data_IF_310065715378
#
_entry.id   IF_310065715378
#
_cell.length_a   1.000
_cell.length_b   1.000
_cell.length_c   1.000
_cell.angle_alpha   90.00
_cell.angle_beta   90.00
_cell.angle_gamma   90.00
#
_symmetry.space_group_name_H-M   'P 1'
#
loop_
_entity.id
_entity.type
_entity.pdbx_description
1 polymer ?
#
# COMPACT_ATOMS: atom_id res chain seq x y z
N UNK A 1 -7.19 10.78 15.15
CA UNK A 1 -7.23 9.57 16.07
C UNK A 1 -7.42 8.16 15.51
N UNK A 2 -6.18 7.48 15.27
CA UNK A 2 -6.36 6.38 14.76
C UNK A 2 -7.50 5.10 15.37
N UNK A 3 -7.83 4.21 14.40
CA UNK A 3 -8.93 3.19 14.79
C UNK A 3 -8.28 2.55 15.58
N UNK A 4 -6.62 2.40 15.70
CA UNK A 4 -6.14 0.85 16.36
C UNK A 4 -5.79 1.25 17.89
N UNK A 5 -6.45 0.56 19.02
CA UNK A 5 -6.62 0.96 20.30
C UNK A 5 -5.87 -0.45 21.10
N UNK A 6 -5.21 -1.58 20.34
CA UNK A 6 -4.90 -2.39 20.96
C UNK A 6 -3.76 -3.00 20.41
N UNK A 7 -2.75 -3.92 20.93
CA UNK A 7 -1.69 -4.57 20.38
C UNK A 7 -2.05 -5.47 19.23
N UNK A 8 -2.89 -6.35 19.45
CA UNK A 8 -2.87 -7.23 18.16
C UNK A 8 -3.99 -6.37 17.13
N UNK A 9 -4.43 -4.88 17.29
CA UNK A 9 -4.85 -4.27 16.26
C UNK A 9 -4.40 -3.63 15.28
N UNK A 10 -3.15 -3.67 15.98
CA UNK A 10 -1.58 -3.04 15.57
C UNK A 10 -1.02 -4.22 14.80
N UNK A 11 -0.69 -5.19 15.17
CA UNK A 11 -0.47 -6.50 14.85
C UNK A 11 -0.88 -6.43 13.71
N UNK A 12 -2.61 -7.20 13.62
CA UNK A 12 -3.10 -7.39 12.25
C UNK A 12 -3.09 -6.35 11.37
N UNK A 13 -2.95 -4.97 11.48
CA UNK A 13 -3.16 -3.90 10.24
C UNK A 13 -1.68 -4.05 9.64
N UNK A 14 -0.40 -4.07 10.79
CA UNK A 14 0.88 -4.38 9.76
C UNK A 14 0.76 -5.49 9.31
N UNK A 15 0.32 -6.40 9.72
CA UNK A 15 0.07 -7.51 8.67
C UNK A 15 -0.78 -7.54 7.29
N UNK A 16 -1.69 -6.94 7.34
CA UNK A 16 -2.88 -6.46 6.50
C UNK A 16 -2.10 -5.67 5.67
N UNK A 17 -1.60 -4.17 5.85
CA UNK A 17 -0.69 -3.48 4.65
C UNK A 17 0.31 -4.15 4.04
N UNK A 18 0.91 -5.62 4.67
CA UNK A 18 2.17 -6.43 4.01
C UNK A 18 1.70 -6.89 3.23
N UNK A 19 0.46 -7.44 3.11
CA UNK A 19 -0.52 -8.32 2.49
C UNK A 19 -1.09 -8.00 1.03
N UNK A 20 -1.33 -6.35 1.55
CA UNK A 20 -2.05 -5.60 0.72
C UNK A 20 -0.71 -5.32 -0.86
N UNK A 21 0.42 -4.96 -0.11
CA UNK A 21 1.63 -4.37 -0.70
C UNK A 21 2.04 -5.71 -1.40
N UNK A 22 2.43 -6.53 -0.57
CA UNK A 22 3.10 -8.24 -1.58
C UNK A 22 1.77 -8.99 -2.21
N UNK A 23 0.95 -8.84 -2.40
CA UNK A 23 0.13 -9.90 -3.31
C UNK A 23 -0.83 -8.92 -4.32
N UNK A 24 -2.09 -8.32 -3.24
CA UNK A 24 -2.79 -7.62 -4.12
C UNK A 24 -2.63 -6.52 -5.07
N UNK A 25 -1.96 -5.41 -4.12
CA UNK A 25 -1.48 -4.20 -5.13
C UNK A 25 -0.58 -4.59 -6.45
N UNK A 26 0.34 -6.09 -6.44
CA UNK A 26 1.43 -6.79 -6.98
C UNK A 26 0.31 -7.23 -8.24
N UNK A 27 -0.67 -7.91 -7.75
CA UNK A 27 -1.53 -8.53 -8.92
C UNK A 27 -2.46 -7.85 -9.48
N UNK A 28 -3.19 -6.43 -9.25
CA UNK A 28 -3.58 -5.57 -10.18
C UNK A 28 -2.61 -4.70 -11.19
N UNK A 29 -1.75 -4.26 -10.49
CA UNK A 29 -0.32 -3.80 -11.26
C UNK A 29 -0.13 -5.05 -12.44
N UNK A 30 0.03 -6.21 -12.45
CA UNK A 30 0.58 -6.92 -12.92
C UNK A 30 -0.53 -7.25 -14.26
N UNK A 31 -2.03 -7.84 -13.47
CA UNK A 31 -3.16 -7.57 -14.42
C UNK A 31 -3.00 -6.70 -15.36
N UNK A 32 -3.28 -5.29 -14.87
CA UNK A 32 -3.15 -3.89 -15.59
C UNK A 32 -2.23 -4.13 -16.77
N UNK A 33 -1.22 -4.21 -16.55
CA UNK A 33 -0.08 -4.44 -17.46
C UNK A 33 -0.32 -5.53 -18.76
N UNK A 34 -0.55 -6.72 -18.38
CA UNK A 34 -0.91 -7.80 -19.12
C UNK A 34 -2.23 -7.11 -20.07
N UNK A 35 -3.19 -6.52 -19.90
CA UNK A 35 -4.10 -6.15 -20.27
C UNK A 35 -3.47 -5.09 -21.48
N UNK A 36 -2.79 -3.85 -20.90
CA UNK A 36 -2.36 -3.14 -21.93
C UNK A 36 -1.50 -2.78 -22.77
N UNK A 37 -0.86 -4.52 -22.46
CA UNK A 37 0.17 -5.44 -23.76
C UNK A 37 1.01 -4.07 -24.10
N UNK A 38 2.14 -3.30 -22.82
CA UNK A 38 2.80 -2.62 -22.97
C UNK A 38 2.59 -1.63 -23.42
N UNK A 39 1.20 -0.67 -23.22
CA UNK A 39 0.84 0.77 -22.70
C UNK A 39 0.74 0.96 -21.39
N UNK A 40 1.27 2.44 -21.02
CA UNK A 40 1.62 2.91 -20.04
C UNK A 40 2.70 2.00 -18.42
N UNK A 41 3.33 1.65 -19.66
CA UNK A 41 4.78 0.77 -19.08
C UNK A 41 5.42 1.21 -18.06
N UNK A 42 5.87 2.53 -18.21
CA UNK A 42 6.46 3.32 -17.28
C UNK A 42 6.15 3.62 -15.86
N UNK A 43 4.72 4.10 -16.21
CA UNK A 43 4.36 4.23 -14.85
C UNK A 43 3.68 3.16 -14.30
N UNK A 44 3.35 1.98 -14.83
CA UNK A 44 3.12 0.41 -13.83
C UNK A 44 4.47 -0.06 -13.69
N UNK A 45 5.47 -0.10 -14.20
CA UNK A 45 6.87 -0.73 -13.46
C UNK A 45 7.25 -0.06 -12.36
N UNK A 46 6.99 1.58 -12.58
CA UNK A 46 7.27 2.41 -11.19
C UNK A 46 6.75 1.60 -10.19
N UNK A 47 5.16 1.95 -10.38
CA UNK A 47 4.12 1.82 -8.65
C UNK A 47 4.28 0.24 -8.58
N UNK A 48 5.34 -1.06 -9.56
CA UNK A 48 5.14 -2.11 -9.50
C UNK A 48 6.53 -2.50 -8.38
N UNK A 49 7.97 -1.54 -8.49
CA UNK A 49 9.16 -1.70 -8.14
C UNK A 49 8.51 -0.58 -6.85
N UNK A 50 8.30 -0.07 -6.89
CA UNK A 50 8.13 0.87 -5.30
C UNK A 50 6.92 0.40 -4.48
N UNK A 51 5.88 -0.76 -4.64
CA UNK A 51 5.60 -1.60 -3.85
C UNK A 51 6.25 -2.68 -3.15
N UNK A 52 6.79 -3.03 -4.37
CA UNK A 52 8.05 -4.13 -3.53
C UNK A 52 8.95 -3.51 -2.47
N UNK A 53 9.50 -2.07 -2.57
CA UNK A 53 10.31 -1.81 -1.89
C UNK A 53 9.42 -1.52 -0.23
N UNK A 54 8.11 -1.21 -0.82
CA UNK A 54 7.44 -1.09 0.52
C UNK A 54 7.20 -2.12 1.31
N UNK A 55 6.63 -3.38 0.39
CA UNK A 55 6.61 -5.03 1.26
C UNK A 55 8.03 -4.64 1.75
N UNK A 56 9.58 -4.92 1.77
CA UNK A 56 10.32 -4.88 1.64
C UNK A 56 10.60 -4.33 3.03
N UNK A 57 10.22 -2.71 3.76
CA UNK A 57 10.21 -2.04 4.64
C UNK A 57 9.17 -2.20 5.51
N UNK A 58 8.10 -3.21 5.07
CA UNK A 58 7.38 -3.81 6.05
C UNK A 58 7.83 -5.01 6.45
N UNK A 59 8.71 -5.75 5.72
CA UNK A 59 8.84 -7.25 6.24
C UNK A 59 9.98 -6.31 7.31
N UNK A 60 10.99 -5.99 7.06
CA UNK A 60 11.96 -5.32 8.42
C UNK A 60 11.34 -4.64 9.42
N UNK A 61 9.98 -4.10 9.74
CA UNK A 61 9.29 -3.93 10.64
C UNK A 61 9.03 -5.15 11.61
N UNK A 62 7.83 -5.72 10.72
CA UNK A 62 7.75 -7.45 11.31
C UNK A 62 8.19 -8.15 11.62
N UNK A 63 9.93 -7.86 11.33
CA UNK A 63 11.16 -8.86 11.80
C UNK A 63 11.48 -8.04 13.05
N UNK A 64 12.08 -6.66 13.35
CA UNK A 64 11.88 -5.86 14.41
C UNK A 64 11.24 -6.44 15.32
N UNK A 65 9.61 -6.26 15.38
CA UNK A 65 8.98 -6.48 16.08
C UNK A 65 8.54 -7.87 16.77
N UNK A 66 9.61 -8.84 16.29
CA UNK A 66 9.69 -10.19 16.10
C UNK A 66 8.48 -11.16 16.01
N UNK A 67 7.45 -10.51 15.22
CA UNK A 67 6.38 -11.25 13.83
C UNK A 67 6.86 -12.08 12.96
N UNK A 68 6.05 -13.17 13.29
CA UNK A 68 6.24 -13.50 11.37
C UNK A 68 5.54 -13.09 10.64
N UNK A 69 5.98 -12.77 9.40
CA UNK A 69 5.30 -12.52 8.14
C UNK A 69 3.99 -13.79 7.66
N UNK A 70 3.11 -13.06 7.32
CA UNK A 70 1.52 -13.94 7.04
C UNK A 70 2.19 -14.93 5.86
N UNK A 71 2.15 -16.06 6.04
CA UNK A 71 2.11 -16.74 4.98
C UNK A 71 0.57 -17.39 4.17
N UNK A 72 -0.62 -16.55 4.74
CA UNK A 72 -1.76 -16.58 4.24
C UNK A 72 -2.33 -15.72 4.47
N UNK A 73 -3.29 -15.23 3.55
CA UNK A 73 -4.29 -13.79 3.51
C UNK A 73 -4.57 -13.81 5.08
N UNK A 74 -4.39 -12.55 5.28
CA UNK A 74 -4.79 -11.99 7.08
C UNK A 74 -6.61 -12.07 7.05
N UNK A 75 -7.07 -12.02 8.25
CA UNK A 75 -8.48 -11.86 8.26
C UNK A 75 -8.97 -10.88 7.90
N UNK A 76 -10.37 -10.80 7.21
CA UNK A 76 -10.78 -9.27 6.76
C UNK A 76 -10.35 -8.41 5.51
N UNK A 77 -9.79 -9.45 4.92
CA UNK A 77 -9.23 -8.72 3.41
C UNK A 77 -9.76 -9.92 2.62
N UNK A 78 -10.77 -9.13 1.93
CA UNK A 78 -11.24 -9.94 0.53
C UNK A 78 -10.75 -10.99 0.01
N UNK A 79 -11.50 -11.96 -0.66
CA UNK A 79 -10.46 -12.54 -1.85
C UNK A 79 -10.93 -11.75 -3.36
N UNK A 80 -10.46 -11.08 -3.81
CA UNK A 80 -10.12 -10.09 -4.86
C UNK A 80 -9.70 -11.13 -6.80
N UNK A 81 -10.95 -11.23 -7.48
CA UNK A 81 -10.60 -11.47 -8.33
C UNK A 81 -10.82 -10.36 -9.45
N UNK A 82 -9.79 -9.84 -9.92
CA UNK A 82 -9.49 -8.45 -11.06
C UNK A 82 -9.97 -9.41 -12.54
N UNK A 83 -11.49 -8.92 -12.36
CA UNK A 83 -11.80 -8.88 -13.88
C UNK A 83 -11.88 -7.69 -14.47
N UNK A 84 -10.61 -7.68 -15.78
CA UNK A 84 -10.10 -6.67 -16.54
C UNK A 84 -10.70 -6.99 -17.89
N UNK A 85 -11.59 -7.67 -18.10
CA UNK A 85 -11.61 -7.61 -19.66
C UNK A 85 -12.29 -7.36 -20.56
N UNK A 86 -13.49 -6.04 -19.69
CA UNK A 86 -14.13 -5.11 -20.22
C UNK A 86 -13.82 -3.54 -19.76
N UNK A 87 -12.81 -3.41 -19.18
CA UNK A 87 -12.31 -2.42 -18.81
C UNK A 87 -11.47 -2.01 -19.89
N UNK A 88 -11.38 -0.41 -20.02
CA UNK A 88 -9.98 0.38 -19.86
C UNK A 88 -8.73 1.00 -19.29
N UNK A 89 -8.36 1.52 -19.66
CA UNK A 89 -6.51 1.98 -19.20
C UNK A 89 -7.32 2.63 -18.06
N UNK A 90 -8.02 3.90 -18.03
CA UNK A 90 -8.57 5.08 -16.54
C UNK A 90 -9.38 4.11 -15.87
N UNK A 91 -9.49 3.10 -15.95
CA UNK A 91 -10.54 2.21 -14.93
C UNK A 91 -9.92 1.12 -14.32
N UNK A 92 -8.66 0.93 -15.31
CA UNK A 92 -7.81 -0.14 -14.54
C UNK A 92 -6.83 0.76 -13.65
N UNK A 93 -6.64 1.48 -13.97
CA UNK A 93 -5.30 2.64 -13.10
C UNK A 93 -6.50 3.04 -11.71
N UNK A 94 -8.43 3.40 -12.04
CA UNK A 94 -8.93 3.59 -11.17
C UNK A 94 -8.92 2.20 -9.89
N UNK A 95 -8.77 1.04 -10.57
CA UNK A 95 -8.77 0.33 -9.32
C UNK A 95 -7.13 -0.09 -8.62
N UNK A 96 -6.16 0.21 -9.49
CA UNK A 96 -5.08 0.42 -8.45
C UNK A 96 -4.78 1.44 -7.23
N UNK A 97 -5.78 2.77 -7.98
CA UNK A 97 -5.43 4.01 -6.80
C UNK A 97 -6.26 3.39 -5.64
N UNK A 98 -7.31 2.73 -6.20
CA UNK A 98 -8.15 2.48 -4.64
C UNK A 98 -7.13 1.60 -3.36
N UNK A 99 -6.48 1.27 -3.64
CA UNK A 99 -4.96 0.14 -2.83
C UNK A 99 -4.42 1.29 -2.33
N UNK A 100 -4.10 2.17 -3.38
CA UNK A 100 -2.91 3.03 -2.97
C UNK A 100 -3.60 4.16 -1.72
N UNK A 101 -4.61 4.34 -2.04
CA UNK A 101 -5.74 5.17 -1.09
C UNK A 101 -5.73 4.87 0.15
N UNK A 102 -5.73 3.13 0.76
CA UNK A 102 -6.35 2.38 1.90
C UNK A 102 -5.17 2.33 2.24
N UNK A 103 -3.34 2.14 1.47
CA UNK A 103 -2.22 2.29 2.02
C UNK A 103 -1.75 3.28 2.84
N UNK A 104 -1.91 4.66 2.02
CA UNK A 104 -1.39 5.60 2.53
C UNK A 104 -2.42 6.03 3.96
N UNK A 105 -3.92 5.75 3.51
CA UNK A 105 -4.46 5.77 5.21
C UNK A 105 -3.99 5.14 5.68
N UNK A 106 -4.19 3.84 5.55
CA UNK A 106 -2.90 2.59 6.40
C UNK A 106 -1.83 3.59 7.51
N UNK A 107 -0.86 3.79 6.40
CA UNK A 107 0.69 4.17 7.40
C UNK A 107 0.05 5.65 7.84
N UNK A 108 -0.88 6.64 7.28
CA UNK A 108 -1.19 7.27 8.31
C UNK A 108 -1.49 7.20 9.68
N UNK A 109 -2.10 6.20 9.76
CA UNK A 109 -2.67 5.38 10.76
C UNK A 109 -1.96 4.83 11.80
N UNK A 110 -0.97 4.18 11.17
CA UNK A 110 0.22 3.72 11.73
C UNK A 110 1.38 4.81 12.29
N UNK A 111 1.76 5.70 11.58
CA UNK A 111 2.07 6.91 11.90
C UNK A 111 1.86 7.78 13.36
N UNK A 112 0.76 8.04 13.08
CA UNK A 112 -0.21 8.93 14.36
C UNK A 112 -0.75 7.74 15.71
N UNK A 113 -0.15 6.43 15.76
CA UNK A 113 -0.25 5.61 16.72
C UNK A 113 0.38 6.16 17.80
N UNK A 114 -0.75 6.14 18.96
CA UNK A 114 0.01 5.99 20.26
C UNK A 114 0.95 5.38 21.06
N UNK A 115 2.04 5.78 21.05
CA UNK A 115 3.72 5.73 21.27
C UNK A 115 3.31 4.55 22.55
N UNK A 116 2.75 4.84 23.76
CA UNK A 116 2.73 3.73 25.03
C UNK A 116 2.13 2.33 24.39
N UNK A 117 1.84 2.36 22.88
CA UNK A 117 0.82 0.98 21.89
C UNK A 117 2.14 0.28 21.52
N UNK A 118 2.92 1.57 20.90
CA UNK A 118 3.68 0.97 19.52
C UNK A 118 5.38 0.46 20.68
N UNK A 119 5.13 1.02 21.78
CA UNK A 119 6.39 0.63 23.02
C UNK A 119 6.03 -0.91 22.97
N UNK A 120 5.05 -1.48 23.26
CA UNK A 120 4.73 -2.90 23.24
C UNK A 120 5.11 -3.70 22.53
N UNK A 121 5.12 -2.84 20.90
CA UNK A 121 5.74 -4.09 19.76
C UNK A 121 7.39 -3.84 19.46
N UNK A 122 7.67 -2.66 19.74
CA UNK A 122 9.34 -2.53 19.41
C UNK A 122 10.54 -2.92 20.39
N UNK A 123 11.66 -3.32 20.27
CA UNK A 123 12.49 -3.26 21.05
C UNK A 123 13.03 -2.90 22.06
N UNK A 124 13.41 -1.46 21.53
CA UNK A 124 13.51 -0.20 22.10
C UNK A 124 13.10 0.69 21.69
N UNK A 125 13.20 1.65 22.59
CA UNK A 125 12.66 3.09 22.35
C UNK A 125 13.15 3.85 21.19
N UNK A 126 14.25 3.71 20.76
CA UNK A 126 14.97 4.25 19.49
C UNK A 126 14.33 3.92 18.46
N UNK A 127 13.46 2.57 18.09
CA UNK A 127 12.85 2.00 16.77
C UNK A 127 11.53 3.07 16.46
N UNK A 128 11.16 3.72 17.69
CA UNK A 128 9.92 4.37 17.44
C UNK A 128 9.95 6.02 16.79
N UNK A 129 10.57 6.70 16.85
CA UNK A 129 11.62 7.71 15.40
C UNK A 129 11.39 7.01 14.19
N UNK A 130 12.49 6.00 13.86
CA UNK A 130 12.56 5.03 13.01
C UNK A 130 11.33 4.98 12.24
N UNK A 131 10.46 4.12 13.00
CA UNK A 131 9.17 3.69 12.85
C UNK A 131 8.36 5.10 12.06
N UNK A 132 8.07 6.31 12.61
CA UNK A 132 7.18 7.03 12.20
C UNK A 132 8.31 7.51 10.97
N UNK A 133 8.79 7.85 10.95
CA UNK A 133 9.81 8.25 9.59
C UNK A 133 10.04 7.18 8.83
N UNK A 134 9.50 6.03 8.57
CA UNK A 134 9.51 5.38 7.80
C UNK A 134 7.71 5.02 7.41
N UNK A 135 7.11 5.38 8.20
CA UNK A 135 5.74 5.53 7.76
C UNK A 135 5.12 6.83 7.37
N UNK A 136 5.89 8.03 7.50
CA UNK A 136 5.94 9.15 7.15
C UNK A 136 6.29 9.33 5.21
N UNK A 137 7.62 8.53 5.08
CA UNK A 137 7.79 7.99 3.76
C UNK A 137 6.78 7.49 3.06
N UNK A 138 6.45 6.43 3.62
CA UNK A 138 5.00 5.62 2.86
C UNK A 138 4.11 6.43 2.67
N UNK A 139 3.73 7.18 3.72
CA UNK A 139 2.45 7.89 2.96
C UNK A 139 2.51 9.33 2.09
N UNK A 140 4.17 9.72 2.07
CA UNK A 140 4.68 10.17 0.58
C UNK A 140 4.02 9.27 -0.74
N UNK A 141 4.89 8.21 -0.36
CA UNK A 141 5.09 7.94 -1.61
C UNK A 141 4.24 7.24 -2.60
N UNK A 142 2.83 6.54 -1.48
CA UNK A 142 1.59 5.97 -1.77
C UNK A 142 1.11 7.26 -2.29
N UNK A 143 1.12 8.48 -1.72
CA UNK A 143 0.55 9.88 -2.51
C UNK A 143 0.88 10.10 -3.91
N UNK A 144 2.34 9.83 -3.66
CA UNK A 144 2.80 9.65 -5.48
C UNK A 144 2.19 8.79 -6.46
N UNK A 145 1.85 7.87 -5.84
CA UNK A 145 1.57 6.53 -6.88
C UNK A 145 0.15 6.95 -7.10
N UNK A 146 -0.51 7.73 -6.20
CA UNK A 146 -2.13 8.19 -6.57
C UNK A 146 -2.12 9.50 -7.43
N UNK A 147 -0.87 9.93 -7.49
CA UNK A 147 -0.84 11.11 -8.40
C UNK A 147 -0.78 10.62 -9.79
N UNK A 148 0.20 9.73 -9.56
CA UNK A 148 0.57 8.71 -11.50
C UNK A 148 -0.90 8.07 -11.89
N UNK A 149 -1.31 7.71 -10.74
CA UNK A 149 -3.02 7.22 -11.20
C UNK A 149 -3.87 7.94 -11.55
N UNK A 150 -3.71 9.04 -10.97
CA UNK A 150 -4.74 9.99 -11.42
C UNK A 150 -4.48 10.86 -12.66
N UNK A 151 -3.18 11.37 -12.99
CA UNK A 151 -2.86 11.60 -14.62
C UNK A 151 -3.17 10.40 -15.70
N UNK A 152 -3.57 9.28 -14.89
CA UNK A 152 -4.40 8.63 -16.34
C UNK A 152 -5.78 7.94 -16.16
N UNK A 153 -6.77 8.37 -15.09
CA UNK A 153 -7.57 8.30 -14.82
C UNK A 153 -8.16 9.96 -16.07
N UNK A 154 -7.67 10.71 -15.20
CA UNK A 154 -8.05 12.22 -15.43
C UNK A 154 -7.77 12.99 -17.03
N UNK A 155 -7.18 11.79 -17.95
CA UNK A 155 -6.27 12.08 -19.00
C UNK A 155 -7.37 12.72 -20.65
N UNK A 156 -8.67 13.53 -20.04
CA UNK A 156 -9.31 14.56 -20.89
C UNK A 156 -8.77 16.07 -20.46
N UNK A 157 -7.92 16.09 -20.66
CA UNK A 157 -7.24 18.05 -20.68
C UNK A 157 -8.72 18.55 -22.20
N UNK A 158 -9.46 19.13 -21.39
CA UNK A 158 -10.30 19.93 -21.87
C UNK A 158 -9.55 21.12 -22.64
N UNK A 159 -9.81 20.62 -24.49
CA UNK A 159 -9.62 21.07 -25.38
C UNK A 159 -10.60 22.60 -25.18
N UNK A 160 -10.04 23.76 -24.49
CA UNK A 160 -10.91 25.40 -25.04
C UNK A 160 -10.47 25.23 -25.74
N UNK A 161 -11.03 25.64 -27.12
CA UNK A 161 -11.09 26.08 -28.18
C UNK A 161 -11.28 27.61 -28.44
#
# INVERSE_FOLDING_TARGET
>A
MTGIKSKNGLIDQIKKNYWIEADMEQLVIWETRIKLKGDEKESLDTLAYESEEHKFLLEKWIEIMNLSIPETRPRGIPEENFDFSNLDSSQMFDVIQNYEIILRDSYTDLRDIDEPLLKKLVPDESYIDDFRSDMDELVSEEQNHINICQSHIGGFKSIYG
#
